data_IF_357146815078
#
_entry.id   IF_357146815078
#
_cell.length_a   1.000
_cell.length_b   1.000
_cell.length_c   1.000
_cell.angle_alpha   90.00
_cell.angle_beta   90.00
_cell.angle_gamma   90.00
#
_symmetry.space_group_name_H-M   'P 1'
#
loop_
_entity.id
_entity.type
_entity.pdbx_description
1 polymer ?
#
# COMPACT_ATOMS: atom_id res chain seq x y z
N UNK A 1 -26.66 52.52 -26.11
CA UNK A 1 -27.00 51.08 -25.33
C UNK A 1 -26.39 50.05 -26.01
N UNK A 2 -24.55 49.74 -25.75
CA UNK A 2 -23.46 48.73 -26.08
C UNK A 2 -22.80 47.76 -24.77
N UNK A 3 -23.79 46.98 -25.37
CA UNK A 3 -22.88 45.56 -24.21
C UNK A 3 -21.88 45.21 -24.66
N UNK A 4 -20.77 45.34 -23.83
CA UNK A 4 -19.63 44.98 -23.92
C UNK A 4 -19.86 43.31 -23.39
N UNK A 5 -19.34 42.33 -24.11
CA UNK A 5 -19.53 40.71 -23.74
C UNK A 5 -17.98 40.38 -22.84
N UNK A 6 -18.08 40.16 -22.03
CA UNK A 6 -16.67 39.93 -21.18
C UNK A 6 -16.13 38.36 -21.31
N UNK A 7 -15.41 38.30 -22.59
CA UNK A 7 -15.12 36.84 -22.14
C UNK A 7 -14.05 36.66 -21.55
N UNK A 8 -14.09 35.93 -20.85
CA UNK A 8 -13.64 34.55 -19.51
C UNK A 8 -13.12 33.56 -20.36
N UNK A 9 -11.64 33.98 -20.68
CA UNK A 9 -10.24 32.58 -20.81
C UNK A 9 -10.06 32.13 -19.74
N UNK A 10 -11.06 30.52 -20.02
CA UNK A 10 -10.49 29.14 -18.34
C UNK A 10 -9.67 29.33 -19.09
N UNK A 11 -8.39 29.45 -18.95
CA UNK A 11 -7.20 28.92 -18.95
C UNK A 11 -6.72 27.47 -18.18
N UNK A 12 -7.33 26.44 -19.24
CA UNK A 12 -6.57 25.03 -18.39
C UNK A 12 -5.12 24.97 -18.65
N UNK A 13 -4.61 25.07 -17.77
CA UNK A 13 -3.57 24.61 -17.31
C UNK A 13 -3.09 22.59 -17.19
N UNK A 14 -2.38 22.52 -18.44
CA UNK A 14 -2.34 21.25 -18.36
C UNK A 14 -1.70 20.57 -17.37
N UNK A 15 -1.99 19.87 -16.24
CA UNK A 15 -1.22 19.05 -15.36
C UNK A 15 -0.05 17.84 -16.09
N UNK A 16 1.05 18.41 -16.53
CA UNK A 16 1.74 17.79 -16.64
C UNK A 16 2.29 16.54 -15.66
N UNK A 17 1.86 15.43 -15.55
CA UNK A 17 2.23 14.26 -14.60
C UNK A 17 3.99 13.92 -14.68
N UNK A 18 4.42 14.90 -13.72
CA UNK A 18 6.14 14.50 -13.42
C UNK A 18 6.09 12.74 -13.87
N UNK A 19 6.62 12.02 -14.43
CA UNK A 19 7.36 10.81 -14.39
C UNK A 19 8.17 10.83 -12.99
N UNK A 20 7.37 9.91 -12.14
CA UNK A 20 8.20 9.24 -10.87
C UNK A 20 9.44 9.33 -11.25
N UNK A 21 10.39 9.63 -9.85
CA UNK A 21 11.91 9.40 -10.03
C UNK A 21 11.70 7.40 -9.43
N UNK A 22 12.90 7.11 -10.21
CA UNK A 22 13.04 5.28 -9.43
C UNK A 22 13.55 5.88 -8.47
N UNK A 23 13.23 3.97 -8.25
CA UNK A 23 13.91 4.02 -6.90
C UNK A 23 15.44 4.11 -7.06
N UNK A 24 16.29 3.83 -5.81
CA UNK A 24 17.42 3.84 -5.58
C UNK A 24 18.22 2.57 -6.05
N UNK A 25 17.80 1.57 -6.57
CA UNK A 25 18.32 0.46 -7.38
C UNK A 25 17.71 0.41 -9.09
N UNK A 26 17.37 1.47 -9.67
CA UNK A 26 16.75 2.08 -10.69
C UNK A 26 15.10 1.69 -10.99
N UNK A 27 14.55 0.72 -10.15
CA UNK A 27 13.08 0.10 -10.50
C UNK A 27 12.34 1.52 -10.67
N UNK A 28 11.75 1.35 -11.84
CA UNK A 28 10.39 2.17 -12.14
C UNK A 28 9.25 1.36 -11.29
N UNK A 29 9.00 2.81 -10.57
CA UNK A 29 7.63 3.50 -9.72
C UNK A 29 6.52 3.74 -10.55
N UNK A 30 5.14 3.05 -10.82
CA UNK A 30 3.71 3.66 -12.06
C UNK A 30 3.27 4.80 -10.93
N UNK A 31 3.46 6.00 -12.30
CA UNK A 31 2.89 7.03 -11.42
C UNK A 31 2.19 7.31 -10.26
N UNK A 32 0.70 6.38 -10.55
CA UNK A 32 -0.22 6.12 -9.63
C UNK A 32 0.24 5.75 -8.33
N UNK A 33 0.94 4.90 -8.03
CA UNK A 33 1.28 4.17 -7.14
C UNK A 33 2.51 5.06 -6.50
N UNK A 34 3.28 5.66 -7.16
CA UNK A 34 4.41 7.04 -6.45
C UNK A 34 3.45 7.85 -5.88
N UNK A 35 2.33 8.63 -6.60
CA UNK A 35 1.45 9.54 -6.01
C UNK A 35 0.51 8.70 -4.64
N UNK A 36 0.24 7.23 -4.52
CA UNK A 36 0.01 6.78 -3.41
C UNK A 36 0.69 6.76 -2.11
N UNK A 37 2.11 6.42 -2.61
CA UNK A 37 3.00 6.54 -1.66
C UNK A 37 3.15 8.10 -0.62
N UNK A 38 3.87 9.20 -1.37
CA UNK A 38 3.46 10.35 -1.48
C UNK A 38 2.04 10.47 -0.39
N UNK A 39 1.36 9.99 -0.53
CA UNK A 39 -0.05 10.25 -0.18
C UNK A 39 -0.17 9.68 1.68
N UNK A 40 0.47 8.92 1.83
CA UNK A 40 0.56 7.67 2.94
C UNK A 40 0.04 8.67 4.13
N UNK A 41 0.66 9.39 4.65
CA UNK A 41 0.79 10.26 5.99
C UNK A 41 -1.07 10.77 6.17
N UNK A 42 -1.73 11.35 4.85
CA UNK A 42 -2.76 12.15 4.51
C UNK A 42 -3.73 10.82 4.87
N UNK A 43 -3.40 10.11 3.82
CA UNK A 43 -4.31 8.77 3.53
C UNK A 43 -4.44 8.17 5.14
N UNK A 44 -3.62 7.81 6.17
CA UNK A 44 -3.40 7.30 7.46
C UNK A 44 -4.78 8.56 8.04
N UNK A 45 -4.20 9.60 7.88
CA UNK A 45 -4.96 10.25 8.65
C UNK A 45 -6.20 10.35 8.81
N UNK A 46 -6.94 10.40 7.60
CA UNK A 46 -7.83 10.56 7.29
C UNK A 46 -8.91 9.16 7.10
N UNK A 47 -7.86 7.63 7.37
CA UNK A 47 -8.32 6.40 7.76
C UNK A 47 -8.53 6.65 9.15
N UNK A 48 -7.66 7.14 9.96
CA UNK A 48 -7.65 7.37 11.89
C UNK A 48 -8.89 8.32 11.99
N UNK A 49 -9.43 9.10 10.94
CA UNK A 49 -9.96 10.36 11.29
C UNK A 49 -11.49 9.34 11.23
N UNK A 50 -11.92 8.57 9.87
CA UNK A 50 -12.89 7.86 10.13
C UNK A 50 -13.08 6.75 11.06
N UNK A 51 -11.95 6.28 11.56
CA UNK A 51 -12.24 4.67 12.88
C UNK A 51 -12.28 5.31 14.02
N UNK A 52 -11.57 6.40 14.17
CA UNK A 52 -12.02 7.06 15.87
C UNK A 52 -13.28 7.76 15.76
N UNK A 53 -13.83 8.40 14.30
CA UNK A 53 -14.99 8.94 14.43
C UNK A 53 -16.27 8.92 13.64
N UNK A 54 -16.37 7.67 13.42
CA UNK A 54 -17.29 6.61 13.04
C UNK A 54 -17.36 5.34 13.38
N UNK A 55 -16.27 4.74 13.87
CA UNK A 55 -15.84 3.47 14.41
C UNK A 55 -16.62 3.10 15.85
N UNK A 56 -16.86 2.10 15.85
CA UNK A 56 -16.68 1.77 17.70
C UNK A 56 -15.63 1.60 18.17
N UNK A 57 -15.91 1.64 19.60
CA UNK A 57 -14.28 1.99 20.93
C UNK A 57 -13.78 0.85 20.18
N UNK A 58 -14.10 -0.29 19.94
CA UNK A 58 -12.58 -1.74 19.79
C UNK A 58 -12.40 -1.90 18.29
N UNK A 59 -13.48 -0.90 16.99
CA UNK A 59 -12.58 -0.56 15.66
C UNK A 59 -11.58 0.44 15.86
N UNK A 60 -12.24 1.76 16.52
CA UNK A 60 -10.94 2.78 17.16
C UNK A 60 -9.60 2.01 17.64
N UNK A 61 -9.87 1.41 18.68
CA UNK A 61 -8.81 0.68 19.33
C UNK A 61 -7.85 -0.41 17.99
N UNK A 62 -8.31 -1.12 18.08
CA UNK A 62 -7.76 -2.26 16.61
C UNK A 62 -7.25 -1.31 15.79
N UNK A 63 -7.89 -0.21 14.76
CA UNK A 63 -7.07 0.50 14.09
C UNK A 63 -5.78 1.05 14.38
N UNK A 64 -5.69 1.77 15.77
CA UNK A 64 -4.75 2.34 16.49
C UNK A 64 -3.65 1.35 16.60
N UNK A 65 -3.66 0.15 17.48
CA UNK A 65 -2.86 -0.61 17.41
C UNK A 65 -2.28 -1.46 16.45
N UNK A 66 -2.57 -1.48 15.26
CA UNK A 66 -1.92 -1.71 13.76
C UNK A 66 -0.65 -0.87 13.41
N UNK A 67 -0.95 0.44 14.06
CA UNK A 67 -0.10 1.81 13.74
C UNK A 67 1.32 1.94 14.92
N UNK A 68 0.69 1.26 16.20
CA UNK A 68 1.84 1.24 17.24
C UNK A 68 3.01 0.73 16.96
N UNK A 69 4.05 1.61 17.34
CA UNK A 69 5.63 1.24 17.36
C UNK A 69 5.96 2.42 15.88
N UNK A 70 7.49 2.77 16.89
CA UNK A 70 8.11 3.27 15.71
C UNK A 70 8.59 2.26 14.79
N UNK A 71 9.00 3.06 13.10
CA UNK A 71 9.63 2.28 12.51
C UNK A 71 11.24 2.22 12.56
N UNK A 72 11.70 1.17 12.66
CA UNK A 72 13.44 0.80 12.85
C UNK A 72 13.85 0.15 11.46
N UNK A 73 15.22 0.47 11.55
CA UNK A 73 15.96 -0.14 10.79
C UNK A 73 15.91 -1.29 10.78
N UNK A 74 16.01 -2.32 9.46
CA UNK A 74 16.36 -3.69 9.29
C UNK A 74 17.62 -3.81 8.11
N UNK A 75 18.13 -4.65 9.14
CA UNK A 75 18.90 -5.37 7.67
C UNK A 75 17.85 -6.55 6.71
N UNK A 76 18.28 -6.96 5.41
CA UNK A 76 17.70 -7.88 4.69
C UNK A 76 17.10 -9.04 5.29
N UNK A 77 18.29 -9.34 5.87
CA UNK A 77 18.42 -10.80 6.77
C UNK A 77 17.55 -10.50 8.05
N UNK A 78 17.39 -9.52 8.75
CA UNK A 78 16.66 -9.39 10.20
C UNK A 78 14.56 -9.59 9.46
N UNK A 79 14.22 -9.38 8.52
CA UNK A 79 13.26 -9.39 7.11
C UNK A 79 13.12 -10.71 6.94
N UNK A 80 14.25 -11.81 6.83
CA UNK A 80 13.75 -12.95 5.90
C UNK A 80 12.99 -14.11 7.08
N UNK A 81 11.88 -14.46 6.79
CA UNK A 81 11.78 -15.54 7.80
C UNK A 81 9.78 -16.00 6.91
N UNK A 82 9.57 -17.03 7.61
CA UNK A 82 8.24 -17.29 8.07
C UNK A 82 7.36 -16.45 8.98
N UNK A 83 6.03 -15.66 8.57
CA UNK A 83 5.51 -14.67 9.67
C UNK A 83 4.10 -15.05 9.80
N UNK A 84 3.22 -14.64 10.59
CA UNK A 84 2.17 -14.63 10.46
C UNK A 84 1.46 -13.34 10.44
N UNK A 85 0.39 -13.21 9.53
CA UNK A 85 0.38 -12.02 9.35
C UNK A 85 -1.40 -11.59 9.14
N UNK A 86 -1.83 -10.15 9.13
CA UNK A 86 -2.81 -9.90 9.01
C UNK A 86 -3.60 -8.42 8.79
N UNK A 87 -4.43 -8.82 8.19
CA UNK A 87 -4.86 -7.71 7.12
C UNK A 87 -5.81 -6.61 8.32
N UNK A 88 -5.82 -5.52 8.61
CA UNK A 88 -6.85 -4.33 8.79
C UNK A 88 -6.52 -3.49 7.56
N UNK A 89 -8.74 -3.47 7.21
CA UNK A 89 -8.94 -2.25 6.46
C UNK A 89 -9.18 -1.11 7.12
N UNK A 90 -8.47 0.06 6.83
CA UNK A 90 -9.48 1.61 7.94
C UNK A 90 -9.76 2.39 6.99
N UNK A 91 -10.63 2.91 6.92
CA UNK A 91 -11.48 3.81 6.39
C UNK A 91 -11.97 3.04 4.94
N UNK A 92 -13.03 4.20 4.71
CA UNK A 92 -14.05 3.38 2.82
C UNK A 92 -15.02 2.88 3.59
N UNK A 93 -15.38 1.96 2.69
CA UNK A 93 -16.84 1.22 3.13
C UNK A 93 -17.24 0.69 4.61
N UNK A 94 -16.13 0.55 5.61
CA UNK A 94 -15.68 0.48 6.97
C UNK A 94 -15.01 1.45 7.52
N UNK A 95 -15.25 1.76 8.72
CA UNK A 95 -14.68 2.23 9.58
C UNK A 95 -13.12 1.50 10.24
N UNK A 96 -12.77 0.31 10.01
CA UNK A 96 -12.47 -0.71 10.70
C UNK A 96 -12.99 -1.93 10.25
N UNK A 97 -11.94 -2.83 9.54
CA UNK A 97 -12.21 -4.09 9.89
C UNK A 97 -11.18 -4.98 9.59
N UNK A 98 -10.61 -6.03 10.75
CA UNK A 98 -9.91 -6.87 10.99
C UNK A 98 -9.88 -8.34 10.54
N UNK A 99 -9.38 -8.86 9.54
CA UNK A 99 -9.87 -10.53 9.19
C UNK A 99 -8.62 -11.15 9.91
N UNK A 100 -8.82 -12.76 10.14
CA UNK A 100 -7.77 -13.69 10.87
C UNK A 100 -6.36 -13.26 10.57
N UNK A 101 -5.59 -13.87 11.11
CA UNK A 101 -4.33 -14.03 10.80
C UNK A 101 -3.58 -15.24 10.05
N UNK A 102 -3.05 -14.98 8.74
CA UNK A 102 -2.65 -15.56 7.44
C UNK A 102 -1.34 -15.81 7.45
N UNK A 103 -0.69 -17.53 6.63
CA UNK A 103 0.72 -17.34 6.14
C UNK A 103 1.49 -16.28 5.39
N UNK A 104 2.39 -15.85 5.95
CA UNK A 104 3.10 -15.58 4.67
C UNK A 104 4.66 -15.79 5.15
N UNK A 105 5.74 -14.66 3.83
CA UNK A 105 6.88 -15.01 4.02
C UNK A 105 7.47 -14.09 3.23
N UNK A 106 9.17 -13.96 4.19
CA UNK A 106 9.89 -13.02 3.38
C UNK A 106 10.77 -13.83 2.96
N UNK A 107 11.26 -13.78 1.42
CA UNK A 107 12.32 -14.59 1.23
C UNK A 107 13.52 -13.75 0.23
N UNK A 108 14.41 -14.19 0.25
CA UNK A 108 15.55 -13.97 -0.61
C UNK A 108 15.47 -14.08 -2.07
N UNK A 109 15.56 -13.24 -3.26
CA UNK A 109 14.98 -13.62 -4.58
C UNK A 109 16.17 -12.64 -5.29
N UNK A 110 17.40 -13.32 -5.34
CA UNK A 110 19.03 -12.87 -6.02
C UNK A 110 19.31 -11.73 -4.57
N UNK A 111 19.46 -10.62 -5.33
CA UNK A 111 19.77 -9.35 -4.62
C UNK A 111 18.58 -8.51 -3.54
N UNK A 112 17.15 -9.43 -3.81
CA UNK A 112 16.04 -8.33 -3.53
C UNK A 112 15.55 -9.14 -2.48
N UNK A 113 14.61 -9.15 -1.93
CA UNK A 113 13.64 -9.52 -0.90
C UNK A 113 12.32 -10.16 -1.90
N UNK A 114 11.28 -10.89 -1.31
CA UNK A 114 10.24 -11.24 -1.98
C UNK A 114 8.82 -11.33 -0.78
N UNK A 115 8.11 -10.44 -0.44
CA UNK A 115 6.84 -10.63 0.19
C UNK A 115 6.05 -11.63 -0.26
N UNK A 116 5.66 -12.52 0.08
CA UNK A 116 4.40 -13.23 -0.20
C UNK A 116 3.02 -13.85 0.90
N UNK A 117 2.03 -13.45 0.56
CA UNK A 117 0.78 -13.76 1.50
C UNK A 117 0.12 -15.24 1.04
N UNK A 118 0.47 -16.11 2.28
CA UNK A 118 0.50 -17.53 1.14
C UNK A 118 -0.67 -18.29 1.42
N UNK A 119 -1.59 -17.47 2.47
CA UNK A 119 -2.72 -17.89 2.88
C UNK A 119 -3.93 -16.94 2.68
N UNK A 120 -5.22 -17.60 2.48
CA UNK A 120 -6.48 -16.41 2.41
C UNK A 120 -6.96 -16.63 1.07
N UNK A 121 -7.89 -16.00 0.74
CA UNK A 121 -8.63 -15.71 -0.80
C UNK A 121 -7.90 -14.40 -0.95
N UNK A 122 -7.69 -13.68 -0.64
CA UNK A 122 -7.33 -12.70 -0.87
C UNK A 122 -5.68 -12.45 -0.83
N UNK A 123 -4.67 -12.99 -2.06
CA UNK A 123 -3.05 -12.50 -1.45
C UNK A 123 -2.57 -11.62 -2.55
N UNK A 124 -1.28 -11.46 -1.52
CA UNK A 124 -0.32 -10.08 -2.27
C UNK A 124 0.95 -11.11 -2.56
N UNK A 125 1.84 -11.05 -3.55
CA UNK A 125 3.20 -10.74 -3.82
C UNK A 125 3.86 -9.74 -4.39
N UNK A 126 5.26 -9.26 -4.10
CA UNK A 126 6.22 -8.41 -4.57
C UNK A 126 7.27 -8.16 -3.96
N UNK A 127 7.88 -7.55 -4.73
CA UNK A 127 9.36 -7.32 -3.83
C UNK A 127 9.74 -6.28 -3.46
N UNK A 128 10.50 -6.26 -2.07
CA UNK A 128 10.83 -5.15 -1.16
C UNK A 128 12.09 -4.62 -1.43
N UNK A 129 11.78 -3.15 -1.90
CA UNK A 129 13.12 -2.44 -2.57
C UNK A 129 13.50 -1.77 -1.81
N UNK A 130 14.88 -1.60 -1.31
CA UNK A 130 15.57 -0.73 -0.13
C UNK A 130 15.64 0.59 -0.63
N UNK A 131 15.24 1.62 -0.65
CA UNK A 131 15.20 3.10 -0.93
C UNK A 131 15.45 4.24 0.32
N UNK A 132 16.11 5.03 -0.15
CA UNK A 132 16.88 6.07 0.92
C UNK A 132 16.46 5.57 2.50
N UNK A 133 16.64 4.14 2.94
CA UNK A 133 16.66 3.51 4.20
C UNK A 133 15.20 3.36 4.71
N UNK A 134 14.43 3.13 3.26
CA UNK A 134 12.80 2.80 4.11
C UNK A 134 13.15 1.23 2.93
N UNK A 135 11.93 1.15 3.04
CA UNK A 135 11.66 -0.31 2.39
C UNK A 135 10.03 -0.39 1.94
N UNK A 136 10.16 -0.14 0.21
CA UNK A 136 8.80 0.18 -0.76
C UNK A 136 8.23 -1.07 -1.36
N UNK A 137 7.66 -1.76 -0.82
CA UNK A 137 6.69 -3.03 -1.71
C UNK A 137 6.17 -2.47 -3.14
N UNK A 138 6.35 -3.54 -3.61
CA UNK A 138 5.98 -3.19 -5.62
C UNK A 138 5.68 -4.79 -5.73
N UNK A 139 4.17 -4.95 -5.97
CA UNK A 139 3.76 -6.05 -5.86
C UNK A 139 2.26 -5.96 -6.83
N UNK A 140 2.03 -6.99 -6.45
CA UNK A 140 0.43 -7.20 -6.90
C UNK A 140 -0.44 -8.00 -6.02
N UNK A 141 -2.28 -7.56 -5.68
CA UNK A 141 -3.08 -8.09 -5.12
C UNK A 141 -3.12 -9.29 -6.19
N UNK A 142 -4.13 -10.40 -5.87
CA UNK A 142 -4.85 -11.08 -6.50
C UNK A 142 -5.53 -12.62 -5.90
N UNK A 143 -6.33 -13.09 -6.40
CA UNK A 143 -7.27 -14.19 -5.86
C UNK A 143 -6.76 -15.85 -5.44
N UNK A 144 -6.29 -16.50 -4.36
CA UNK A 144 -6.06 -17.90 -4.46
C UNK A 144 -6.23 -18.82 -5.55
N UNK A 145 -5.65 -19.10 -6.08
CA UNK A 145 -5.61 -19.99 -7.34
C UNK A 145 -4.95 -19.63 -8.63
N UNK A 146 -4.97 -17.81 -8.79
CA UNK A 146 -4.12 -17.14 -9.63
C UNK A 146 -2.56 -17.31 -9.35
N UNK A 147 -1.72 -17.52 -10.42
CA UNK A 147 -0.81 -16.94 -10.59
C UNK A 147 -0.53 -15.19 -10.28
N UNK A 148 0.89 -14.58 -9.31
CA UNK A 148 0.72 -13.40 -9.58
C UNK A 148 1.49 -12.81 -10.54
N UNK A 149 1.19 -11.55 -10.45
CA UNK A 149 1.38 -10.61 -12.02
C UNK A 149 2.53 -9.81 -11.84
N UNK A 150 4.06 -9.81 -12.15
CA UNK A 150 4.97 -9.17 -11.96
C UNK A 150 4.39 -7.81 -11.97
N UNK A 151 5.25 -6.45 -11.07
CA UNK A 151 4.86 -5.46 -10.95
C UNK A 151 4.98 -4.72 -12.19
N UNK A 152 6.04 -4.58 -12.77
CA UNK A 152 6.43 -4.38 -13.77
C UNK A 152 5.68 -4.57 -15.25
N UNK A 153 5.11 -6.05 -15.55
CA UNK A 153 4.14 -6.63 -16.35
C UNK A 153 2.51 -5.54 -16.57
N UNK A 154 2.36 -4.58 -15.10
CA UNK A 154 1.24 -3.84 -15.33
C UNK A 154 1.31 -2.99 -16.40
N UNK A 155 0.53 -2.73 -17.43
CA UNK A 155 0.19 -1.32 -17.71
C UNK A 155 -0.11 -0.22 -17.37
N UNK A 156 0.45 1.02 -17.73
CA UNK A 156 0.25 2.32 -17.30
C UNK A 156 -1.16 2.91 -17.03
N UNK A 157 -1.67 2.66 -17.98
CA UNK A 157 -3.81 2.81 -18.41
C UNK A 157 -3.45 1.09 -18.17
N UNK A 158 -4.49 1.21 -16.57
CA UNK A 158 -5.45 -0.02 -16.57
C UNK A 158 -6.52 -0.32 -15.97
N UNK A 159 -7.44 -0.77 -16.69
CA UNK A 159 -9.22 -0.57 -15.67
C UNK A 159 -8.72 -1.56 -14.34
N UNK A 160 -8.60 -0.67 -13.85
CA UNK A 160 -8.88 -1.40 -12.40
C UNK A 160 -9.67 -1.94 -11.43
N UNK A 161 -11.00 -1.50 -12.15
CA UNK A 161 -12.39 -2.69 -11.78
C UNK A 161 -12.79 -3.58 -12.26
N UNK A 162 -12.21 -3.22 -13.44
CA UNK A 162 -12.67 -5.18 -14.30
C UNK A 162 -11.39 -5.92 -14.12
N UNK A 163 -10.39 -6.06 -13.36
CA UNK A 163 -9.63 -7.07 -12.97
C UNK A 163 -9.59 -7.44 -11.22
N UNK A 164 -9.50 -8.59 -10.94
CA UNK A 164 -9.23 -9.44 -9.66
C UNK A 164 -7.76 -8.78 -8.93
N UNK A 165 -7.24 -9.21 -10.54
CA UNK A 165 -5.20 -8.68 -10.25
C UNK A 165 -5.26 -7.60 -10.39
N UNK A 166 -4.50 -7.04 -9.22
CA UNK A 166 -4.10 -5.18 -9.32
C UNK A 166 -3.04 -4.80 -8.96
N UNK A 167 -2.06 -4.00 -9.52
CA UNK A 167 -0.71 -3.47 -8.70
C UNK A 167 -0.98 -3.08 -7.51
N UNK A 168 -0.05 -3.20 -6.82
CA UNK A 168 0.23 -2.62 -5.60
C UNK A 168 1.17 -2.41 -5.13
N UNK A 169 1.16 -1.04 -3.84
CA UNK A 169 2.30 -0.86 -3.44
C UNK A 169 2.59 -0.12 -2.12
N UNK A 170 3.72 -0.42 -1.22
CA UNK A 170 2.90 0.25 0.05
C UNK A 170 4.67 0.44 1.00
N UNK A 171 4.86 0.94 2.29
CA UNK A 171 5.83 1.05 2.67
C UNK A 171 5.65 -0.02 3.72
N UNK A 172 6.91 -0.51 4.06
CA UNK A 172 7.45 -1.88 4.95
C UNK A 172 8.24 -1.12 6.22
N UNK A 173 7.30 -1.30 7.36
CA UNK A 173 7.84 -0.78 8.64
C UNK A 173 8.65 -1.72 9.35
N UNK A 174 9.47 -2.28 9.65
CA UNK A 174 10.06 -2.85 10.89
C UNK A 174 9.46 -2.56 12.12
N UNK A 175 9.26 -3.01 12.61
CA UNK A 175 9.10 -2.25 14.77
C UNK A 175 9.92 -2.94 15.60
N UNK A 176 10.69 -4.28 15.17
CA UNK A 176 11.28 -5.12 16.37
C UNK A 176 11.76 -6.25 15.56
N UNK A 177 12.42 -7.25 16.36
CA UNK A 177 12.56 -8.46 15.91
C UNK A 177 11.78 -9.49 15.37
N UNK A 178 10.63 -9.01 15.97
CA UNK A 178 9.25 -9.83 15.65
C UNK A 178 7.81 -9.73 15.41
N UNK A 179 8.20 -8.32 14.86
CA UNK A 179 7.09 -7.56 14.46
C UNK A 179 7.34 -6.23 13.22
N UNK A 180 6.74 -6.34 12.15
CA UNK A 180 6.96 -5.24 11.21
C UNK A 180 5.34 -5.48 10.93
N UNK A 181 5.16 -4.24 10.12
CA UNK A 181 3.83 -3.91 9.01
C UNK A 181 4.19 -3.46 7.81
N UNK A 182 3.42 -3.82 6.63
CA UNK A 182 3.51 -3.18 5.38
C UNK A 182 1.60 -1.96 5.69
N UNK A 183 1.92 -0.86 5.08
CA UNK A 183 0.90 -0.02 5.06
C UNK A 183 0.87 -0.05 3.52
N UNK A 184 -0.04 -0.25 2.98
CA UNK A 184 -0.83 0.29 1.51
C UNK A 184 -1.57 1.34 1.57
N UNK A 185 -1.41 2.67 1.23
CA UNK A 185 -2.33 3.73 1.23
C UNK A 185 -2.98 3.88 -0.28
N UNK A 186 -4.36 4.13 0.16
CA UNK A 186 -4.90 4.27 -0.93
C UNK A 186 -5.18 3.23 -2.09
N UNK A 187 -5.52 1.59 -1.71
CA UNK A 187 -6.05 0.68 -2.40
C UNK A 187 -7.00 0.89 -3.41
N UNK A 188 -6.75 -0.08 -4.40
CA UNK A 188 -8.34 0.38 -5.26
C UNK A 188 -9.24 -0.47 -4.97
N UNK A 189 -9.45 -0.98 -3.67
CA UNK A 189 -10.37 -1.48 -3.11
C UNK A 189 -10.63 -1.39 -1.54
N UNK A 190 -12.15 -0.71 -1.23
CA UNK A 190 -12.81 -0.84 -0.38
C UNK A 190 -12.49 0.11 0.92
N UNK A 191 -11.20 0.49 0.74
CA UNK A 191 -10.34 1.18 2.22
C UNK A 191 -9.49 2.75 1.34
N UNK A 192 -9.23 3.14 2.62
CA UNK A 192 -8.61 4.39 2.74
C UNK A 192 -7.12 3.81 3.15
N UNK A 193 -6.48 3.03 3.83
CA UNK A 193 -5.30 2.30 4.16
C UNK A 193 -5.96 1.30 4.52
N UNK A 194 -4.60 -0.06 3.92
CA UNK A 194 -4.47 -1.23 4.40
C UNK A 194 -3.41 -1.08 5.23
N UNK A 195 -3.46 -2.04 6.50
CA UNK A 195 -2.23 -1.97 7.00
C UNK A 195 -2.34 -3.77 7.42
N UNK A 196 -1.17 -4.37 6.62
CA UNK A 196 -0.77 -5.82 6.89
C UNK A 196 0.17 -6.02 8.18
N UNK A 197 -0.33 -6.18 9.62
CA UNK A 197 0.70 -6.70 10.73
C UNK A 197 1.49 -8.05 10.43
N UNK A 198 2.63 -8.10 10.25
CA UNK A 198 3.86 -9.10 10.19
C UNK A 198 3.62 -9.40 11.92
N UNK A 199 3.85 -10.93 12.35
CA UNK A 199 4.76 -11.41 13.89
C UNK A 199 5.02 -12.59 13.80
N UNK A 200 6.05 -12.97 14.15
CA UNK A 200 7.02 -14.13 14.43
C UNK A 200 6.93 -15.06 16.05
#
# INVERSE_FOLDING_TARGET
>A
MTRLALAAVLSLLPLTATAADPLADGTRIRPEDAARLEALDRATGAALRQALGQGSAAQAADAADTLRGAALAATPEALIGDWSCRMTKIGGLQASVSYPPFRCAITRDGTALRFEKLTGSQRTSGTLHHDDGVWVYLGSTFVAGEAPRPYADFPDDMDTQGTETLPDVGLLEPIDADRARILFPLPYRESVLNVLTLTR
#
